data_IF_262436964284
#
_entry.id   IF_262436964284
#
_cell.length_a   1.000
_cell.length_b   1.000
_cell.length_c   1.000
_cell.angle_alpha   90.00
_cell.angle_beta   90.00
_cell.angle_gamma   90.00
#
_symmetry.space_group_name_H-M   'P 1'
#
loop_
_entity.id
_entity.type
_entity.pdbx_description
1 polymer ?
#
# COMPACT_ATOMS: atom_id res chain seq x y z
N UNK A 1 0.65 8.74 3.29
CA UNK A 1 -0.32 8.45 1.58
C UNK A 1 0.85 8.59 0.62
N UNK A 2 1.32 9.43 0.70
CA UNK A 2 2.44 9.77 -0.19
C UNK A 2 3.62 8.88 -0.71
N UNK A 3 3.79 8.48 0.43
CA UNK A 3 4.89 7.10 0.47
C UNK A 3 4.70 5.90 -0.09
N UNK A 4 2.76 5.95 -0.50
CA UNK A 4 2.18 4.38 -0.87
C UNK A 4 2.08 5.22 -2.36
N UNK A 5 2.03 6.07 -2.87
CA UNK A 5 1.64 6.76 -4.21
C UNK A 5 3.22 7.01 -4.92
N UNK A 6 3.88 7.62 -4.54
CA UNK A 6 5.39 7.40 -4.88
C UNK A 6 5.82 6.31 -5.30
N UNK A 7 5.18 5.42 -4.62
CA UNK A 7 6.15 3.97 -4.94
C UNK A 7 5.73 2.72 -5.46
N UNK A 8 4.33 3.06 -5.73
CA UNK A 8 3.15 2.49 -6.70
C UNK A 8 3.74 2.24 -7.79
N UNK A 9 4.11 0.34 -8.31
CA UNK A 9 4.96 0.28 -9.46
C UNK A 9 3.36 0.15 -10.70
N UNK A 10 2.58 0.45 -10.68
CA UNK A 10 1.49 -0.14 -10.66
C UNK A 10 -0.24 1.12 -10.11
N UNK A 11 -0.74 1.70 -11.36
CA UNK A 11 -1.77 2.31 -11.00
C UNK A 11 -3.50 1.77 -11.84
N UNK A 12 -4.19 1.66 -11.74
CA UNK A 12 -5.21 1.07 -12.32
C UNK A 12 -6.76 1.81 -11.90
N UNK A 13 -7.21 2.66 -12.87
CA UNK A 13 -8.32 3.49 -12.08
C UNK A 13 -9.58 2.23 -12.98
N UNK A 14 -10.84 2.08 -11.48
CA UNK A 14 -11.96 1.30 -11.60
C UNK A 14 -12.95 2.14 -11.98
N UNK A 15 -14.06 1.66 -12.87
CA UNK A 15 -15.42 2.39 -13.42
C UNK A 15 -16.17 3.15 -12.12
N UNK A 16 -16.03 2.75 -10.87
CA UNK A 16 -16.59 3.58 -10.03
C UNK A 16 -16.02 4.66 -9.48
N UNK A 17 -14.88 4.89 -9.91
CA UNK A 17 -13.84 5.84 -9.87
C UNK A 17 -12.88 5.72 -8.43
N UNK A 18 -12.40 4.67 -8.09
CA UNK A 18 -11.50 4.05 -7.43
C UNK A 18 -9.96 4.18 -8.23
N UNK A 19 -8.81 3.89 -7.33
CA UNK A 19 -7.49 3.47 -8.12
C UNK A 19 -7.18 2.20 -7.37
N UNK A 20 -6.26 1.33 -8.14
CA UNK A 20 -5.97 0.53 -7.62
C UNK A 20 -4.81 -0.04 -7.56
N UNK A 21 -3.37 0.34 -6.49
CA UNK A 21 -1.98 0.63 -6.81
C UNK A 21 -1.64 -0.63 -6.19
N UNK A 22 -0.98 -0.90 -7.01
CA UNK A 22 0.42 -2.21 -6.70
C UNK A 22 1.93 -1.61 -6.00
N UNK A 23 1.78 -2.09 -4.68
CA UNK A 23 2.87 -1.41 -4.06
C UNK A 23 3.86 -2.42 -3.32
N UNK A 24 5.22 -2.11 -3.61
CA UNK A 24 6.27 -2.95 -2.68
C UNK A 24 6.70 -2.46 -1.27
N UNK A 25 5.99 -3.65 -0.27
CA UNK A 25 6.24 -2.90 1.27
C UNK A 25 7.92 -1.97 1.27
N UNK A 26 8.67 -2.65 0.59
CA UNK A 26 9.85 -2.56 1.33
C UNK A 26 10.46 -1.01 0.25
N UNK A 27 9.97 -0.70 -0.80
CA UNK A 27 9.94 0.45 -1.29
C UNK A 27 9.16 1.39 -0.49
N UNK A 28 8.18 1.18 0.15
CA UNK A 28 7.03 2.08 1.29
C UNK A 28 8.16 2.53 2.35
N UNK A 29 8.75 1.06 2.93
CA UNK A 29 9.50 1.29 4.39
C UNK A 29 10.50 2.32 3.91
N UNK A 30 11.43 1.98 3.02
CA UNK A 30 12.81 3.19 2.53
C UNK A 30 12.20 4.26 2.36
N UNK A 31 11.47 4.96 2.07
CA UNK A 31 10.95 6.34 1.72
C UNK A 31 9.81 6.81 2.90
N UNK A 32 9.47 5.80 3.83
CA UNK A 32 9.17 6.44 5.19
C UNK A 32 10.45 6.66 6.25
N UNK A 33 11.98 6.35 5.89
CA UNK A 33 12.68 6.95 6.82
C UNK A 33 13.54 5.69 6.98
N UNK A 34 14.93 5.88 7.34
CA UNK A 34 15.76 4.83 8.13
C UNK A 34 15.41 4.81 9.52
N UNK A 35 14.32 4.92 10.10
CA UNK A 35 13.70 4.04 11.38
C UNK A 35 13.00 2.98 11.05
N UNK A 36 13.62 2.29 10.42
CA UNK A 36 12.75 0.40 10.75
C UNK A 36 11.97 -0.20 10.96
N UNK A 37 10.98 0.94 10.11
CA UNK A 37 9.52 0.11 10.51
C UNK A 37 9.63 -1.12 10.10
N UNK A 38 8.91 -2.16 10.91
CA UNK A 38 8.62 -3.53 10.62
C UNK A 38 7.82 -3.98 9.77
N UNK A 39 7.64 -5.03 9.05
CA UNK A 39 6.58 -5.18 8.15
C UNK A 39 5.19 -5.18 9.76
N UNK A 40 5.20 -5.94 10.28
CA UNK A 40 4.27 -5.79 11.02
C UNK A 40 3.72 -3.88 11.48
N UNK A 41 4.49 -3.32 11.95
CA UNK A 41 4.32 -1.79 12.11
C UNK A 41 3.47 -0.91 10.69
N UNK A 42 4.58 -1.66 9.75
CA UNK A 42 3.72 -0.89 8.28
C UNK A 42 2.64 -1.47 8.20
N UNK A 43 2.24 -2.87 8.51
CA UNK A 43 0.44 -3.52 8.56
C UNK A 43 -0.11 -2.77 9.52
N UNK A 44 0.37 -2.40 10.47
CA UNK A 44 -0.43 -1.69 11.78
C UNK A 44 -1.41 -0.58 11.13
N UNK A 45 -0.30 0.41 10.68
CA UNK A 45 -0.11 1.79 9.66
C UNK A 45 -1.23 1.90 8.10
N UNK A 46 -1.15 0.63 7.86
CA UNK A 46 -2.20 0.55 7.07
C UNK A 46 -3.01 0.12 7.42
N UNK A 47 -4.06 -0.51 8.24
CA UNK A 47 -5.00 -1.30 9.30
C UNK A 47 -5.57 0.43 9.82
N UNK A 48 -4.44 1.41 10.20
CA UNK A 48 -5.36 2.69 10.94
C UNK A 48 -5.50 3.63 10.04
N UNK A 49 -4.93 3.90 9.12
CA UNK A 49 -5.26 4.48 7.69
C UNK A 49 -6.64 3.94 6.52
N UNK A 50 -6.87 2.90 7.24
CA UNK A 50 -7.88 1.82 6.42
C UNK A 50 -9.19 2.23 7.46
N UNK A 51 -9.39 2.55 8.51
CA UNK A 51 -9.98 2.92 9.83
C UNK A 51 -10.38 4.63 9.99
N UNK A 52 -9.46 5.11 9.30
CA UNK A 52 -9.75 6.68 9.10
C UNK A 52 -10.69 7.05 8.16
N UNK A 53 -11.90 6.97 8.70
CA UNK A 53 -12.75 7.97 7.94
C UNK A 53 -12.50 9.66 7.39
N UNK A 54 -13.37 9.72 6.38
CA UNK A 54 -12.77 11.13 5.77
C UNK A 54 -14.29 11.58 5.58
N UNK A 55 -14.66 13.42 6.02
CA UNK A 55 -15.57 13.46 5.24
C UNK A 55 -14.89 15.07 4.52
N UNK A 56 -15.82 15.01 3.20
CA UNK A 56 -15.41 16.04 2.38
C UNK A 56 -16.42 16.90 1.80
N UNK A 57 -16.83 18.16 2.21
CA UNK A 57 -17.36 19.09 1.92
C UNK A 57 -16.94 20.22 1.21
N UNK A 58 -17.75 20.41 0.00
CA UNK A 58 -17.14 21.34 -0.71
C UNK A 58 -18.84 21.82 -1.26
N UNK A 59 -18.40 23.12 -2.31
CA UNK A 59 -19.68 23.58 -2.85
C UNK A 59 -19.93 22.41 -4.15
N UNK A 60 -19.33 21.48 -4.71
CA UNK A 60 -19.26 20.70 -5.85
C UNK A 60 -20.04 19.22 -5.67
N UNK A 61 -19.56 18.92 -4.37
CA UNK A 61 -19.89 17.62 -4.41
C UNK A 61 -19.80 17.28 -2.53
N UNK A 62 -20.58 16.36 -2.12
CA UNK A 62 -20.03 15.85 -0.66
C UNK A 62 -19.94 14.70 -0.74
N UNK A 63 -18.87 14.15 0.13
CA UNK A 63 -18.90 12.82 0.18
C UNK A 63 -17.88 12.49 1.61
N UNK A 64 -18.34 10.82 2.03
CA UNK A 64 -18.10 10.17 3.36
C UNK A 64 -17.41 8.86 2.91
N UNK A 65 -16.16 8.58 3.57
CA UNK A 65 -16.17 7.52 3.31
C UNK A 65 -14.51 7.10 4.08
N UNK A 66 -13.43 6.08 3.47
CA UNK A 66 -11.86 5.90 4.15
C UNK A 66 -11.25 6.66 2.91
N UNK A 67 -10.19 6.74 3.61
CA UNK A 67 -8.75 7.07 2.75
C UNK A 67 -8.42 5.84 1.45
N UNK A 68 -7.95 4.46 2.58
CA UNK A 68 -7.82 3.48 1.69
C UNK A 68 -8.96 2.67 1.98
N UNK A 69 -9.91 1.72 1.37
CA UNK A 69 -10.78 1.15 1.03
C UNK A 69 -10.17 -0.03 1.45
N UNK A 70 -9.51 -0.90 0.50
CA UNK A 70 -8.82 -2.03 1.37
C UNK A 70 -7.37 -2.29 1.03
N UNK A 71 -6.57 -3.50 1.43
CA UNK A 71 -5.28 -3.67 1.42
C UNK A 71 -5.36 -5.56 1.33
N UNK A 72 -4.76 -5.63 0.23
CA UNK A 72 -4.68 -7.40 0.22
C UNK A 72 -3.35 -7.56 -0.43
N UNK A 73 -2.66 -8.72 0.53
CA UNK A 73 -1.54 -9.44 0.13
C UNK A 73 -1.54 -9.66 -1.41
N UNK A 74 -0.91 -9.48 -2.15
CA UNK A 74 -1.03 -9.81 -3.71
C UNK A 74 -0.39 -10.59 -4.04
N UNK A 75 -0.57 -11.59 -5.10
CA UNK A 75 -0.20 -12.94 -5.97
C UNK A 75 1.33 -12.46 -6.40
N UNK A 76 1.84 -11.38 -6.42
CA UNK A 76 2.87 -10.62 -7.25
C UNK A 76 3.95 -10.87 -5.89
N UNK A 77 4.73 -11.18 -6.07
CA UNK A 77 6.26 -11.38 -5.79
C UNK A 77 7.29 -10.65 -5.88
N UNK A 78 8.37 -9.97 -4.99
CA UNK A 78 9.94 -9.67 -5.53
C UNK A 78 10.90 -9.93 -4.46
N UNK A 79 11.86 -10.18 -5.37
CA UNK A 79 13.71 -10.87 -4.53
C UNK A 79 13.04 -10.16 -3.47
N UNK A 80 13.73 -10.78 -2.11
CA UNK A 80 13.86 -10.11 -0.67
C UNK A 80 15.63 -10.30 -0.41
N UNK A 81 15.91 -9.80 0.65
CA UNK A 81 17.17 -10.60 1.38
C UNK A 81 17.58 -12.14 1.18
N UNK A 82 18.67 -12.08 0.88
CA UNK A 82 19.10 -13.64 0.49
C UNK A 82 18.95 -14.43 1.79
N UNK A 83 18.57 -15.59 2.04
CA UNK A 83 18.09 -16.91 2.76
C UNK A 83 19.15 -17.72 2.48
N UNK A 84 19.40 -18.50 3.32
CA UNK A 84 19.58 -20.22 3.30
C UNK A 84 18.95 -20.76 2.97
N UNK A 85 18.93 -21.71 1.99
CA UNK A 85 17.85 -23.08 1.68
C UNK A 85 18.40 -24.52 2.98
N UNK A 86 17.41 -25.57 2.72
CA UNK A 86 18.12 -26.83 3.76
C UNK A 86 19.59 -27.19 3.24
N UNK A 87 20.21 -26.95 1.81
CA UNK A 87 21.51 -27.20 1.89
C UNK A 87 22.37 -26.05 2.14
N UNK A 88 22.07 -24.97 2.46
CA UNK A 88 23.07 -23.74 3.43
C UNK A 88 23.37 -22.96 2.56
N UNK A 89 22.59 -22.71 1.01
CA UNK A 89 23.11 -22.55 -0.04
C UNK A 89 22.54 -20.75 -0.20
N UNK A 90 22.55 -19.85 -0.48
CA UNK A 90 21.94 -18.52 -0.71
C UNK A 90 20.99 -17.76 -1.71
N UNK A 91 19.92 -18.24 -1.24
CA UNK A 91 18.34 -18.17 -2.44
C UNK A 91 17.95 -17.30 -2.04
N UNK A 92 17.15 -16.35 -3.18
CA UNK A 92 16.41 -15.04 -2.83
C UNK A 92 15.32 -15.44 -2.37
N UNK A 93 15.16 -14.94 -0.99
CA UNK A 93 14.00 -14.79 -0.38
C UNK A 93 12.40 -14.17 -1.38
N UNK A 94 11.37 -14.86 -1.22
CA UNK A 94 10.55 -13.85 -1.92
C UNK A 94 9.22 -13.21 -0.78
N UNK A 95 9.25 -11.42 -1.39
CA UNK A 95 8.51 -11.23 -0.55
C UNK A 95 7.37 -10.48 -1.44
N UNK A 96 5.90 -10.84 -0.85
CA UNK A 96 4.70 -10.63 -1.82
C UNK A 96 4.62 -8.51 -1.78
N UNK A 97 3.87 -8.41 -3.00
CA UNK A 97 3.61 -7.03 -3.17
C UNK A 97 2.51 -6.93 -1.88
N UNK A 98 1.79 -5.40 -2.23
CA UNK A 98 0.37 -5.23 -1.68
C UNK A 98 -0.11 -4.74 -2.87
N UNK A 99 -1.76 -5.30 -2.77
CA UNK A 99 -2.66 -4.13 -3.66
C UNK A 99 -3.42 -3.26 -3.06
N UNK A 100 -3.55 -2.26 -2.95
CA UNK A 100 -4.35 -0.98 -2.30
C UNK A 100 -4.70 -0.46 -2.88
N UNK A 101 -6.33 -0.80 -2.64
CA UNK A 101 -7.61 0.36 -3.45
C UNK A 101 -8.01 1.49 -2.16
N UNK A 102 -7.60 2.67 -3.31
CA UNK A 102 -8.37 3.75 -2.94
C UNK A 102 -9.49 4.29 -3.64
N UNK A 103 -10.34 4.24 -2.51
CA UNK A 103 -11.51 4.63 -3.06
C UNK A 103 -12.42 6.06 -2.98
N UNK A 104 -12.98 6.07 -4.05
CA UNK A 104 -13.61 7.47 -4.45
C UNK A 104 -13.24 8.84 -3.44
N UNK A 105 -13.41 8.68 -2.54
CA UNK A 105 -13.05 9.65 -1.21
C UNK A 105 -11.82 9.83 -1.18
N UNK A 106 -10.89 8.61 -0.99
CA UNK A 106 -9.17 9.07 -1.06
C UNK A 106 -9.22 9.58 -2.47
N UNK A 107 -9.71 8.92 -3.20
CA UNK A 107 -8.87 9.59 -5.07
C UNK A 107 -9.31 11.41 -4.65
N UNK A 108 -9.95 11.51 -4.33
CA UNK A 108 -11.02 13.18 -4.17
C UNK A 108 -10.03 13.86 -3.69
N UNK A 109 -8.45 13.14 -3.00
CA UNK A 109 -7.98 14.14 -2.44
C UNK A 109 -6.62 13.52 -2.53
N UNK A 110 -6.22 13.06 -3.92
CA UNK A 110 -5.09 12.44 -4.70
C UNK A 110 -4.80 13.90 -5.91
#
# INVERSE_FOLDING_TARGET
MDAINFTALRAVGTPDGAIHLLVDPAKVRRQLGTGGYSGQRLWQLLREIRNAEIEIKTPKFEAFGSLISEVVKAAETRPARLTKNRDGEAVPALRHLWRIRIGPCGVALL
#
